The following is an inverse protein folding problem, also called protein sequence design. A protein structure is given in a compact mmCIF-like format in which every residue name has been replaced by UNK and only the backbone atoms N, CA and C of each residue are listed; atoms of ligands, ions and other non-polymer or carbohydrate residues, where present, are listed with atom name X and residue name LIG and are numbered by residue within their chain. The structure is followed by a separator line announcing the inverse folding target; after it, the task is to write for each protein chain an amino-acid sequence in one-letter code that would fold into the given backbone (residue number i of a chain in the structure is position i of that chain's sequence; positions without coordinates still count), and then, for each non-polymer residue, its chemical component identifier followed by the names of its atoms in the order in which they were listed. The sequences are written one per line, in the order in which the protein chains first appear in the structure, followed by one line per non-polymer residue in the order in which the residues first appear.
data_IF_576316400985
#
_entry.id   IF_576316400985
#
_cell.length_a   1.000
_cell.length_b   1.000
_cell.length_c   1.000
_cell.angle_alpha   90.00
_cell.angle_beta   90.00
_cell.angle_gamma   90.00
#
_symmetry.space_group_name_H-M   'P 1'
#
loop_
_entity.id
_entity.type
_entity.pdbx_description
1 polymer ?
#
# COMPACT_ATOMS: atom_id res chain seq x y z
N UNK A 1 -11.43 -1.96 -17.54
CA UNK A 1 -12.25 -0.23 -17.46
C UNK A 1 -12.66 0.61 -15.96
N UNK A 2 -13.54 -0.19 -15.51
CA UNK A 2 -13.92 0.72 -13.89
C UNK A 2 -13.13 0.70 -12.89
N UNK A 3 -12.58 -0.04 -12.89
CA UNK A 3 -11.32 0.27 -11.78
C UNK A 3 -9.96 1.16 -12.10
N UNK A 4 -9.74 0.77 -13.52
CA UNK A 4 -9.19 1.69 -13.71
C UNK A 4 -9.98 3.31 -13.92
N UNK A 5 -10.76 3.70 -14.05
CA UNK A 5 -11.14 5.31 -13.98
C UNK A 5 -11.63 5.29 -12.44
N UNK A 6 -11.80 4.14 -11.39
CA UNK A 6 -11.91 4.92 -10.14
C UNK A 6 -10.46 4.87 -9.48
N UNK A 7 -9.52 4.77 -9.98
CA UNK A 7 -8.13 4.64 -9.50
C UNK A 7 -7.41 5.75 -10.48
N UNK A 8 -7.95 6.00 -11.51
CA UNK A 8 -7.49 7.33 -11.67
C UNK A 8 -8.63 8.40 -11.68
N UNK A 9 -9.18 8.77 -10.43
CA UNK A 9 -10.56 9.64 -10.17
C UNK A 9 -11.22 10.26 -11.10
N UNK A 10 -11.41 9.30 -12.38
CA UNK A 10 -12.47 10.06 -13.48
C UNK A 10 -13.66 9.76 -13.33
N UNK A 11 -14.23 8.89 -12.14
CA UNK A 11 -15.54 8.79 -11.28
C UNK A 11 -15.39 9.71 -10.11
N UNK A 12 -16.25 10.46 -10.31
CA UNK A 12 -16.52 11.56 -9.13
C UNK A 12 -17.76 11.82 -8.46
N UNK A 13 -18.98 11.23 -8.99
CA UNK A 13 -20.22 11.23 -8.13
C UNK A 13 -20.49 9.90 -8.27
N UNK A 14 -21.90 9.28 -6.96
CA UNK A 14 -22.14 8.25 -6.82
C UNK A 14 -23.22 7.63 -8.12
N UNK A 15 -24.10 8.88 -9.08
CA UNK A 15 -24.58 8.59 -10.12
C UNK A 15 -23.62 7.43 -11.27
N UNK A 16 -22.67 8.09 -11.27
CA UNK A 16 -22.00 7.34 -11.81
C UNK A 16 -21.41 6.15 -11.89
N UNK A 17 -21.42 5.78 -10.33
CA UNK A 17 -21.02 4.96 -10.03
C UNK A 17 -21.69 3.92 -9.58
N UNK A 18 -23.23 4.13 -9.43
CA UNK A 18 -24.43 3.51 -9.24
C UNK A 18 -24.55 2.82 -11.24
N UNK A 19 -24.42 3.61 -12.67
CA UNK A 19 -24.46 3.43 -13.53
C UNK A 19 -23.75 2.35 -14.04
N UNK A 20 -22.21 2.42 -13.23
CA UNK A 20 -21.15 1.12 -13.78
C UNK A 20 -21.83 -0.17 -12.55
N UNK A 21 -22.30 0.25 -11.79
CA UNK A 21 -22.53 -1.07 -11.27
C UNK A 21 -23.92 -2.21 -12.01
N UNK A 22 -25.14 -1.05 -12.15
CA UNK A 22 -26.31 -1.55 -13.02
C UNK A 22 -25.49 -2.07 -14.20
N UNK A 23 -24.38 -1.72 -14.48
CA UNK A 23 -23.97 -2.16 -15.70
C UNK A 23 -23.41 -3.80 -16.11
N UNK A 24 -22.24 -3.31 -15.01
CA UNK A 24 -21.67 -5.12 -14.49
C UNK A 24 -22.36 -5.79 -14.06
N UNK A 25 -24.03 -5.68 -13.80
CA UNK A 25 -24.60 -6.71 -12.48
C UNK A 25 -24.34 -6.99 -11.39
N UNK A 26 -23.35 -6.59 -11.20
CA UNK A 26 -21.98 -6.69 -10.11
C UNK A 26 -22.49 -5.71 -8.60
N UNK A 27 -22.84 -6.81 -7.31
CA UNK A 27 -23.29 -5.82 -6.12
C UNK A 27 -22.22 -6.01 -5.85
N UNK A 28 -21.01 -4.83 -5.25
CA UNK A 28 -20.05 -4.27 -4.46
C UNK A 28 -20.01 -3.52 -3.04
N UNK A 29 -20.17 -4.21 -1.94
CA UNK A 29 -20.19 -3.96 -0.71
C UNK A 29 -19.28 -3.38 0.36
N UNK A 30 -19.55 -2.53 0.92
CA UNK A 30 -18.84 -2.11 1.71
C UNK A 30 -18.78 -3.49 3.31
N UNK A 31 -17.53 -3.52 3.82
CA UNK A 31 -16.59 -2.65 3.91
C UNK A 31 -15.47 -2.90 2.52
N UNK A 32 -14.58 -1.72 2.29
CA UNK A 32 -13.68 -2.13 1.27
C UNK A 32 -12.03 -2.33 1.89
N UNK A 33 -11.08 -2.46 1.02
CA UNK A 33 -10.06 -2.69 1.20
C UNK A 33 -9.35 -2.73 -0.15
N UNK A 34 -8.34 -1.63 -0.34
CA UNK A 34 -7.21 -2.07 -1.35
C UNK A 34 -5.99 -2.28 -1.07
N UNK A 35 -5.47 -2.99 -1.96
CA UNK A 35 -4.18 -3.85 -1.45
C UNK A 35 -3.44 -3.58 -3.04
N UNK A 36 -2.42 -3.11 -3.21
CA UNK A 36 -0.79 -2.85 -4.06
C UNK A 36 0.03 -4.26 -3.52
N UNK A 37 0.30 -4.58 -5.23
CA UNK A 37 1.08 -5.40 -5.05
C UNK A 37 2.43 -4.85 -6.43
N UNK A 38 3.42 -4.96 -5.78
CA UNK A 38 4.95 -4.41 -6.89
C UNK A 38 5.52 -5.47 -6.67
N UNK A 39 6.61 -6.27 -8.32
CA UNK A 39 7.07 -6.99 -8.33
C UNK A 39 8.48 -6.12 -8.08
N UNK A 40 9.34 -7.32 -7.56
CA UNK A 40 10.80 -6.98 -7.61
C UNK A 40 11.85 -6.67 -8.93
N UNK A 41 11.24 -7.52 -9.27
CA UNK A 41 12.36 -8.27 -10.54
C UNK A 41 12.37 -7.80 -12.26
N UNK A 42 13.75 -8.12 -12.22
CA UNK A 42 13.99 -7.10 -13.87
C UNK A 42 12.88 -7.18 -15.00
N UNK A 43 11.77 -8.35 -14.65
CA UNK A 43 10.87 -8.21 -15.75
C UNK A 43 8.99 -8.05 -15.13
N UNK A 44 9.03 -6.87 -14.38
CA UNK A 44 8.17 -6.55 -13.77
C UNK A 44 6.65 -6.59 -14.68
N UNK A 45 6.47 -6.37 -15.35
CA UNK A 45 5.02 -6.61 -16.23
C UNK A 45 5.05 -8.38 -16.18
N UNK A 46 5.94 -9.47 -16.80
CA UNK A 46 5.70 -10.92 -17.00
C UNK A 46 5.65 -11.09 -15.38
N UNK A 47 5.86 -10.75 -14.39
CA UNK A 47 5.81 -11.36 -13.21
C UNK A 47 4.57 -10.62 -12.41
N UNK A 48 3.90 -9.25 -12.50
CA UNK A 48 3.03 -8.94 -12.25
C UNK A 48 1.99 -9.76 -12.73
N UNK A 49 1.65 -10.51 -14.01
CA UNK A 49 1.12 -11.03 -15.10
C UNK A 49 0.69 -12.85 -14.53
N UNK A 50 1.53 -12.72 -13.99
CA UNK A 50 1.78 -14.35 -13.04
C UNK A 50 1.17 -14.27 -11.89
N UNK A 51 1.30 -13.22 -11.23
CA UNK A 51 0.65 -12.74 -9.35
C UNK A 51 -0.71 -12.47 -10.07
N UNK A 52 -1.62 -11.78 -11.12
CA UNK A 52 -2.82 -11.66 -11.25
C UNK A 52 -3.40 -13.13 -11.67
N UNK A 53 -3.04 -13.75 -12.21
CA UNK A 53 -3.19 -15.14 -12.47
C UNK A 53 -3.84 -15.82 -11.04
N UNK A 54 -2.36 -15.99 -10.12
CA UNK A 54 -2.38 -16.79 -9.08
C UNK A 54 -3.22 -15.65 -8.20
N UNK A 55 -3.62 -14.18 -7.94
CA UNK A 55 -4.96 -14.25 -7.38
C UNK A 55 -6.01 -14.03 -7.94
N UNK A 56 -6.17 -14.09 -9.14
CA UNK A 56 -7.32 -14.72 -9.36
C UNK A 56 -7.89 -16.08 -8.87
N UNK A 57 -7.10 -17.21 -8.97
CA UNK A 57 -7.12 -18.20 -8.24
C UNK A 57 -7.22 -18.66 -7.12
N UNK A 58 -6.63 -17.70 -6.15
CA UNK A 58 -6.85 -17.65 -4.84
C UNK A 58 -7.70 -17.10 -4.28
N UNK A 59 -7.92 -16.21 -5.26
CA UNK A 59 -8.77 -14.94 -4.45
C UNK A 59 -10.22 -14.68 -5.37
N UNK A 60 -10.79 -15.76 -5.31
CA UNK A 60 -12.02 -15.56 -5.84
C UNK A 60 -12.91 -14.41 -5.43
N UNK A 61 -13.76 -13.74 -6.29
CA UNK A 61 -14.49 -12.77 -6.15
C UNK A 61 -13.77 -11.35 -5.79
N UNK A 62 -12.94 -11.30 -6.19
CA UNK A 62 -11.96 -9.95 -5.50
C UNK A 62 -11.65 -9.04 -7.38
N UNK A 63 -12.21 -7.83 -7.29
CA UNK A 63 -11.60 -6.95 -8.54
C UNK A 63 -10.10 -6.86 -8.60
N UNK A 64 -9.64 -7.02 -9.45
CA UNK A 64 -7.58 -7.36 -9.88
C UNK A 64 -7.80 -6.62 -10.82
N UNK A 65 -6.79 -5.53 -11.24
CA UNK A 65 -6.35 -4.62 -12.09
C UNK A 65 -4.71 -4.16 -11.72
N UNK A 66 -3.82 -4.28 -13.11
CA UNK A 66 -2.97 -3.78 -13.28
C UNK A 66 -3.01 -2.19 -14.24
N UNK A 67 -2.55 -1.22 -13.24
CA UNK A 67 -2.33 0.04 -13.38
C UNK A 67 -1.14 0.63 -12.66
N UNK A 68 -0.41 1.37 -13.83
CA UNK A 68 0.91 1.84 -13.67
C UNK A 68 1.37 1.00 -13.05
N UNK A 69 1.72 -0.21 -13.83
CA UNK A 69 3.11 -1.31 -13.27
C UNK A 69 3.07 -1.94 -11.44
N UNK A 70 1.46 -1.70 -11.06
CA UNK A 70 1.17 -2.06 -9.77
C UNK A 70 0.10 -2.75 -10.43
N UNK A 71 0.22 -3.54 -9.37
CA UNK A 71 -1.16 -4.47 -9.26
C UNK A 71 -2.18 -4.55 -8.25
N UNK A 72 -4.00 -3.83 -8.45
CA UNK A 72 -4.18 -2.99 -7.10
C UNK A 72 -5.47 -4.63 -7.45
N UNK A 73 -6.19 -5.00 -6.01
CA UNK A 73 -7.42 -5.82 -5.64
C UNK A 73 -7.92 -5.20 -4.51
N UNK A 74 -9.40 -4.96 -5.12
CA UNK A 74 -10.25 -4.37 -4.14
C UNK A 74 -10.93 -5.64 -3.55
N UNK A 75 -10.98 -5.68 -2.19
CA UNK A 75 -11.41 -6.74 -1.34
C UNK A 75 -12.80 -5.90 -1.09
N UNK A 76 -13.97 -6.58 -1.06
CA UNK A 76 -14.82 -5.70 -0.94
C UNK A 76 -15.87 -7.44 -0.19
N UNK A 77 -17.11 -7.18 0.38
CA UNK A 77 -17.99 -8.11 0.95
C UNK A 77 -19.12 -8.61 0.15
N UNK A 78 -18.95 -9.68 -0.47
CA UNK A 78 -20.01 -10.43 -1.75
C UNK A 78 -21.13 -10.53 -0.54
N UNK A 79 -22.04 -10.77 -1.19
CA UNK A 79 -23.27 -10.59 -0.34
C UNK A 79 -23.66 -12.20 -0.27
N UNK A 80 -22.64 -13.33 -0.99
CA UNK A 80 -23.14 -14.48 -0.79
C UNK A 80 -21.75 -15.48 -0.18
N UNK A 81 -20.85 -15.69 0.58
CA UNK A 81 -19.66 -16.23 0.46
C UNK A 81 -18.19 -15.39 0.33
N UNK A 82 -18.14 -14.04 1.26
CA UNK A 82 -16.93 -13.67 1.32
C UNK A 82 -15.63 -14.05 1.97
N UNK A 83 -14.79 -14.45 1.45
CA UNK A 83 -13.62 -14.44 2.68
C UNK A 83 -13.57 -13.97 3.49
N UNK A 84 -13.20 -14.13 4.86
CA UNK A 84 -12.96 -13.64 6.20
C UNK A 84 -11.66 -12.84 5.69
N UNK A 85 -11.03 -11.91 5.96
CA UNK A 85 -9.85 -10.89 6.00
C UNK A 85 -9.04 -11.36 6.61
N UNK A 86 -8.99 -11.98 6.89
CA UNK A 86 -7.93 -13.12 7.87
C UNK A 86 -7.29 -14.28 7.00
N UNK A 87 -8.26 -14.49 5.82
CA UNK A 87 -8.30 -15.78 4.67
C UNK A 87 -7.63 -15.11 3.62
N UNK A 88 -8.32 -13.95 3.15
CA UNK A 88 -7.66 -12.77 2.41
C UNK A 88 -5.87 -12.79 2.55
N UNK A 89 -5.68 -12.25 4.09
CA UNK A 89 -4.66 -11.64 4.16
C UNK A 89 -3.50 -12.64 4.12
N UNK A 90 -3.64 -14.25 4.93
CA UNK A 90 -3.13 -15.58 4.46
C UNK A 90 -2.99 -16.07 3.24
N UNK A 91 -4.27 -15.54 2.09
CA UNK A 91 -4.00 -15.53 0.94
C UNK A 91 -2.54 -15.41 0.10
N UNK A 92 -3.15 -14.19 0.44
CA UNK A 92 -2.04 -12.95 -0.19
C UNK A 92 -0.44 -12.88 -0.10
N UNK A 93 -0.56 -13.38 1.72
CA UNK A 93 1.10 -13.62 2.54
C UNK A 93 1.54 -14.92 1.51
N UNK A 94 0.88 -16.13 1.37
CA UNK A 94 1.40 -16.49 0.36
C UNK A 94 1.74 -16.33 -1.26
N UNK A 95 1.12 -15.84 -2.00
CA UNK A 95 1.36 -15.18 -3.47
C UNK A 95 2.62 -14.22 -3.23
N UNK A 96 2.54 -13.15 -2.55
CA UNK A 96 3.29 -12.53 -2.32
C UNK A 96 4.96 -13.08 -1.99
N UNK A 97 5.03 -14.13 -1.22
CA UNK A 97 6.20 -14.85 -1.01
C UNK A 97 6.46 -15.85 -1.91
N UNK A 98 5.55 -16.65 -2.79
CA UNK A 98 6.01 -17.34 -3.91
C UNK A 98 6.50 -16.53 -4.87
N UNK A 99 6.10 -15.07 -5.07
CA UNK A 99 6.52 -14.22 -6.16
C UNK A 99 7.93 -13.37 -5.96
N UNK A 100 7.98 -13.41 -4.47
CA UNK A 100 9.29 -12.91 -4.04
C UNK A 100 8.75 -10.92 -4.33
N UNK A 101 7.47 -10.41 -4.32
CA UNK A 101 6.56 -9.39 -4.69
C UNK A 101 6.39 -8.64 -2.96
N UNK A 102 6.02 -7.69 -3.09
CA UNK A 102 5.61 -6.65 -1.83
C UNK A 102 4.12 -6.42 -2.18
N UNK A 103 3.99 -5.86 -0.96
CA UNK A 103 2.02 -5.81 -1.07
C UNK A 103 1.64 -4.79 0.42
N UNK A 104 1.11 -3.75 -0.45
CA UNK A 104 0.69 -2.95 0.90
C UNK A 104 -1.39 -3.03 0.78
N UNK A 105 -1.50 -3.07 2.21
CA UNK A 105 -2.93 -2.95 2.45
C UNK A 105 -3.21 -1.59 2.89
N UNK A 106 -4.34 -0.88 2.40
CA UNK A 106 -4.81 0.45 2.71
C UNK A 106 -5.93 0.04 4.26
N UNK A 107 -6.10 0.92 5.10
CA UNK A 107 -7.28 0.85 6.04
C UNK A 107 -8.74 0.70 5.61
N UNK A 108 -9.70 -0.20 6.12
CA UNK A 108 -11.03 -0.36 6.03
C UNK A 108 -11.80 1.33 5.51
N UNK A 109 -12.56 0.95 3.82
CA UNK A 109 -13.12 2.28 3.51
C UNK A 109 -14.84 1.71 3.37
N UNK A 110 -15.51 3.05 3.06
CA UNK A 110 -17.37 2.40 2.68
C UNK A 110 -17.10 3.46 1.52
N UNK A 111 -16.48 4.44 1.33
CA UNK A 111 -16.73 5.39 -0.26
C UNK A 111 -15.94 5.02 -0.99
N UNK A 112 -16.26 4.44 -1.62
CA UNK A 112 -15.51 3.94 -3.00
C UNK A 112 -14.65 5.47 -4.18
N UNK A 113 -15.47 6.42 -3.86
CA UNK A 113 -15.12 7.61 -4.63
C UNK A 113 -13.62 8.60 -3.37
N UNK A 114 -13.37 7.70 -2.61
CA UNK A 114 -12.15 8.29 -2.10
C UNK A 114 -10.82 7.40 -2.40
N UNK A 115 -11.21 6.18 -3.36
CA UNK A 115 -10.37 5.12 -3.33
C UNK A 115 -8.53 5.78 -3.88
N UNK A 116 -8.74 7.14 -4.25
CA UNK A 116 -7.52 7.41 -4.81
C UNK A 116 -6.53 7.48 -3.54
N UNK A 117 -7.42 8.08 -2.09
CA UNK A 117 -7.02 8.43 -1.10
C UNK A 117 -6.41 6.82 -0.27
N UNK A 118 -6.75 6.09 -0.49
CA UNK A 118 -6.70 4.49 -0.07
C UNK A 118 -5.53 3.89 -0.62
N UNK A 119 -5.24 4.28 -2.35
CA UNK A 119 -4.21 3.95 -3.37
C UNK A 119 -3.05 4.60 -2.96
N UNK A 120 -2.87 5.67 -2.34
CA UNK A 120 -2.25 6.32 -1.77
C UNK A 120 -1.47 5.69 -0.31
N UNK A 121 -2.53 5.30 0.58
CA UNK A 121 -2.26 4.77 1.94
C UNK A 121 -1.17 2.81 1.31
N UNK A 122 -1.49 2.72 0.05
CA UNK A 122 -1.25 1.41 -0.21
C UNK A 122 0.23 1.47 -0.63
N UNK A 123 0.27 2.21 -1.15
CA UNK A 123 2.03 2.88 -1.70
C UNK A 123 2.92 3.15 -0.86
N UNK A 124 2.32 3.84 0.40
CA UNK A 124 3.11 4.39 1.53
C UNK A 124 3.40 3.51 2.42
N UNK A 125 2.40 1.99 2.90
CA UNK A 125 2.57 1.21 3.55
C UNK A 125 4.11 0.72 2.82
N UNK A 126 4.18 0.14 1.31
CA UNK A 126 4.98 -0.61 0.88
C UNK A 126 6.51 0.53 0.57
N UNK A 127 6.11 1.59 0.80
CA UNK A 127 7.65 2.55 0.68
C UNK A 127 8.12 2.43 2.19
N UNK A 128 7.01 2.55 3.34
CA UNK A 128 7.86 2.67 4.28
C UNK A 128 7.96 1.56 5.27
N UNK A 129 7.43 0.24 4.62
CA UNK A 129 7.41 -1.01 4.63
C UNK A 129 8.86 -1.32 4.25
N UNK A 130 9.37 -0.92 3.15
CA UNK A 130 10.76 -1.13 2.57
C UNK A 130 12.01 -0.50 3.69
N UNK A 131 11.38 0.67 3.77
CA UNK A 131 12.69 1.44 4.97
C UNK A 131 12.38 1.14 6.15
N UNK A 132 11.58 0.98 7.07
CA UNK A 132 11.56 0.68 8.12
C UNK A 132 11.50 -1.27 8.70
N UNK A 133 10.91 -1.93 7.72
CA UNK A 133 11.03 -3.50 8.07
C UNK A 133 11.47 -4.04 6.36
N UNK A 134 12.40 -4.05 6.08
CA UNK A 134 12.61 -4.77 4.40
C UNK A 134 12.51 -6.01 4.21
N UNK A 135 12.18 -6.87 5.15
CA UNK A 135 11.84 -8.59 5.13
C UNK A 135 10.72 -8.20 4.80
N UNK A 136 9.49 -7.65 5.50
CA UNK A 136 8.24 -7.34 5.28
C UNK A 136 7.41 -7.80 4.15
N UNK A 137 6.91 -8.59 3.71
CA UNK A 137 6.39 -8.65 2.33
C UNK A 137 4.99 -8.32 2.27
N UNK A 138 4.59 -8.20 3.38
CA UNK A 138 3.50 -7.57 3.56
C UNK A 138 2.78 -6.72 4.54
N UNK A 139 2.65 -5.29 4.43
CA UNK A 139 2.52 -4.40 4.71
C UNK A 139 1.24 -3.35 4.89
N UNK A 140 0.99 -3.29 6.20
CA UNK A 140 -0.59 -3.04 6.70
C UNK A 140 0.17 -1.44 6.82
N UNK A 141 -0.71 -0.87 6.22
CA UNK A 141 -0.87 1.16 6.71
C UNK A 141 -0.71 1.25 7.95
N UNK A 142 -1.52 1.01 8.72
CA UNK A 142 -2.02 1.07 10.20
C UNK A 142 -0.78 1.06 10.53
N UNK A 143 0.00 0.63 10.21
CA UNK A 143 1.62 0.15 11.06
C UNK A 143 2.71 1.35 10.50
N UNK A 144 1.80 2.19 9.83
CA UNK A 144 3.04 3.12 8.90
C UNK A 144 2.22 4.42 8.92
N UNK A 145 1.17 4.37 9.75
CA UNK A 145 0.71 5.73 9.71
C UNK A 145 1.54 6.65 9.72
N UNK A 146 1.96 7.01 11.36
CA UNK A 146 3.40 8.15 11.77
C UNK A 146 4.57 8.34 10.42
N UNK A 147 5.10 7.27 9.71
CA UNK A 147 6.04 7.42 8.94
C UNK A 147 5.61 8.08 7.78
N UNK A 148 4.38 8.04 7.46
CA UNK A 148 3.75 8.00 6.30
C UNK A 148 3.35 9.78 6.39
N UNK A 149 2.70 10.24 7.78
CA UNK A 149 2.70 11.71 7.79
C UNK A 149 3.99 12.53 7.94
N UNK A 150 4.90 11.66 8.83
CA UNK A 150 6.17 12.39 9.30
C UNK A 150 7.50 12.59 8.60
N UNK A 151 7.35 11.35 7.76
CA UNK A 151 8.75 11.41 6.80
C UNK A 151 8.90 12.78 5.67
N UNK A 152 7.42 12.52 4.79
CA UNK A 152 7.45 13.37 3.70
C UNK A 152 7.41 15.36 4.09
N UNK A 153 7.31 15.79 5.52
CA UNK A 153 7.75 17.09 6.26
C UNK A 153 9.20 16.83 6.56
N UNK A 154 9.91 15.64 7.25
CA UNK A 154 11.12 15.10 7.49
C UNK A 154 12.12 15.55 6.56
N UNK A 155 11.72 14.85 5.33
CA UNK A 155 12.39 15.28 3.79
C UNK A 155 12.52 16.72 3.34
N UNK A 156 11.62 17.19 3.76
CA UNK A 156 11.97 18.88 3.18
C UNK A 156 12.60 20.09 4.57
N UNK A 157 12.61 19.73 5.26
CA UNK A 157 13.17 20.23 6.60
C UNK A 157 14.85 19.72 6.56
N UNK A 158 15.45 21.40 6.94
CA UNK A 158 16.90 21.03 6.57
C UNK A 158 16.98 20.38 8.42
N UNK A 159 17.25 19.12 8.38
CA UNK A 159 17.62 18.69 9.94
C UNK A 159 17.95 19.08 11.08
N UNK A 160 19.04 19.90 10.30
CA UNK A 160 20.34 20.94 11.31
C UNK A 160 19.27 21.78 11.89
N UNK A 161 18.14 21.95 11.75
CA UNK A 161 17.54 23.57 12.12
C UNK A 161 16.36 22.90 13.25
N UNK A 162 16.73 21.46 13.84
CA UNK A 162 15.13 20.51 14.61
C UNK A 162 16.26 19.85 15.28
N UNK A 163 17.72 19.70 15.54
CA UNK A 163 18.25 19.11 16.33
C UNK A 163 18.85 19.36 17.39
N UNK A 164 18.14 19.32 18.53
CA UNK A 164 18.41 19.96 19.82
C UNK A 164 20.11 20.09 19.96
N UNK A 165 20.21 21.09 20.57
CA UNK A 165 21.06 21.80 20.94
C UNK A 165 22.20 20.49 21.62
N UNK A 166 21.62 20.00 22.22
CA UNK A 166 22.69 18.75 23.53
C UNK A 166 23.46 17.96 21.77
N UNK A 167 22.42 17.51 20.98
CA UNK A 167 23.39 16.54 19.93
C UNK A 167 23.96 17.14 19.07
N UNK A 168 23.79 18.62 18.88
CA UNK A 168 24.64 19.43 17.50
C UNK A 168 26.39 19.40 18.44
N UNK A 169 26.31 19.73 19.64
CA UNK A 169 27.42 19.94 20.71
C UNK A 169 28.02 18.73 20.86
N UNK A 170 27.31 17.51 20.90
CA UNK A 170 28.02 16.24 20.96
C UNK A 170 28.67 15.82 19.26
N UNK A 171 27.74 16.19 18.39
CA UNK A 171 28.32 16.24 16.88
C UNK A 171 29.73 16.61 16.60
N UNK A 172 29.61 18.17 17.16
CA UNK A 172 31.01 18.95 17.11
C UNK A 172 31.73 18.51 18.13
N UNK A 173 31.64 18.00 19.20
CA UNK A 173 32.49 17.33 20.34
C UNK A 173 33.38 15.98 19.23
N UNK A 174 32.45 14.44 18.98
CA UNK A 174 32.87 13.72 18.14
C UNK A 174 34.08 14.29 17.11
N UNK A 175 33.43 15.50 16.46
CA UNK A 175 33.91 15.71 14.84
C UNK A 175 35.53 16.20 15.20
N UNK A 176 35.73 16.90 16.59
CA UNK A 176 36.98 17.57 17.13
C UNK A 176 37.92 16.42 17.96
N UNK A 177 37.20 15.64 18.05
CA UNK A 177 38.07 14.64 19.18
C UNK A 177 37.92 12.89 18.59
N UNK A 178 37.59 12.88 17.01
CA UNK A 178 37.30 11.97 16.49
C UNK A 178 36.82 10.57 17.71
N UNK A 179 35.58 10.64 18.42
CA UNK A 179 34.97 10.44 19.01
C UNK A 179 33.35 9.43 18.16
N UNK A 180 33.19 8.67 18.97
CA UNK A 180 31.24 8.09 18.03
C UNK A 180 30.59 8.09 19.04
N UNK A 181 30.59 8.91 20.04
CA UNK A 181 29.12 9.26 21.50
C UNK A 181 27.89 8.85 20.77
N UNK A 182 27.74 9.67 19.44
CA UNK A 182 25.99 9.88 18.45
C UNK A 182 25.86 8.71 18.34
N UNK A 183 26.56 7.86 17.42
CA UNK A 183 26.40 6.44 17.23
C UNK A 183 26.00 5.61 18.02
N UNK A 184 26.22 5.73 19.46
CA UNK A 184 26.16 4.42 20.69
C UNK A 184 24.71 5.45 21.08
N UNK A 185 24.25 6.51 20.91
CA UNK A 185 22.62 6.83 21.40
C UNK A 185 21.58 5.96 20.62
#
# INVERSE_FOLDING_TARGET
VFISELLSGNIKNEKQLNEWFQDMNCEILPPYILTAVTARNSDEKLALSMIRRSCQSLLPNQLILIHDNVLYILHYKASKKGSSLHEYQSSLTKIVKRFHAQAGISQHFSNLLLIEDYKIQTLDAIKYGQILNPDARLCLYQDYILPAILYPRIEQMPVNNYMPKSLENMNAYDMENATELLPTL
#
